data_IF_253600255196
#
_entry.id   IF_253600255196
#
_cell.length_a   1.000
_cell.length_b   1.000
_cell.length_c   1.000
_cell.angle_alpha   90.00
_cell.angle_beta   90.00
_cell.angle_gamma   90.00
#
_symmetry.space_group_name_H-M   'P 1'
#
loop_
_entity.id
_entity.type
_entity.pdbx_description
1 polymer ?
#
# COMPACT_ATOMS: atom_id res chain seq x y z
N UNK A 1 4.04 -29.22 26.16
CA UNK A 1 3.01 -28.32 24.98
C UNK A 1 3.41 -27.19 23.97
N UNK A 2 3.52 -27.67 23.12
CA UNK A 2 4.05 -27.15 21.59
C UNK A 2 2.79 -26.23 21.70
N UNK A 3 3.13 -24.93 22.11
CA UNK A 3 2.37 -23.65 21.50
C UNK A 3 2.77 -23.63 19.53
N UNK A 4 2.26 -23.90 19.12
CA UNK A 4 2.17 -23.24 17.51
C UNK A 4 2.05 -21.82 17.62
N UNK A 5 2.92 -21.08 17.37
CA UNK A 5 3.29 -19.93 17.55
C UNK A 5 3.20 -20.08 16.11
N UNK A 6 1.64 -19.19 15.65
CA UNK A 6 1.46 -18.82 14.25
C UNK A 6 2.69 -17.98 13.58
N UNK A 7 3.02 -18.78 12.50
CA UNK A 7 4.07 -18.40 11.95
C UNK A 7 3.73 -16.92 11.09
N UNK A 8 4.10 -16.36 10.42
CA UNK A 8 3.74 -14.95 9.68
C UNK A 8 3.32 -15.88 8.21
N UNK A 9 4.29 -16.33 8.20
CA UNK A 9 4.16 -16.98 6.90
C UNK A 9 2.82 -17.60 6.47
N UNK A 10 2.26 -18.07 7.58
CA UNK A 10 1.06 -18.82 7.63
C UNK A 10 0.23 -18.16 7.43
N UNK A 11 -0.36 -16.84 8.39
CA UNK A 11 -1.17 -15.92 8.09
C UNK A 11 -0.92 -15.54 6.85
N UNK A 12 0.08 -15.23 6.33
CA UNK A 12 0.25 -14.44 4.60
C UNK A 12 -0.49 -15.24 4.11
N UNK A 13 -0.35 -16.55 3.80
CA UNK A 13 -0.95 -17.03 3.16
C UNK A 13 -2.24 -17.90 3.32
N UNK A 14 -2.76 -17.90 4.58
CA UNK A 14 -3.97 -17.88 4.58
C UNK A 14 -4.89 -16.75 4.04
N UNK A 15 -4.26 -16.16 4.45
CA UNK A 15 -4.90 -14.55 4.33
C UNK A 15 -5.04 -14.15 2.76
N UNK A 16 -4.34 -14.70 2.02
CA UNK A 16 -4.08 -14.46 0.27
C UNK A 16 -4.79 -15.23 -0.02
N UNK A 17 -5.08 -16.79 0.16
CA UNK A 17 -6.64 -17.60 0.05
C UNK A 17 -7.26 -17.05 0.14
N UNK A 18 -7.98 -16.90 1.18
CA UNK A 18 -9.14 -16.43 1.72
C UNK A 18 -9.28 -15.00 0.77
N UNK A 19 -8.61 -14.06 0.38
CA UNK A 19 -8.86 -12.82 -0.26
C UNK A 19 -8.89 -12.93 -1.72
N UNK A 20 -8.42 -14.01 -2.66
CA UNK A 20 -8.45 -14.98 -4.11
C UNK A 20 -9.89 -15.25 -3.86
N UNK A 21 -10.07 -15.73 -3.27
CA UNK A 21 -11.56 -16.73 -2.60
C UNK A 21 -13.03 -15.50 -2.93
N UNK A 22 -12.78 -14.14 -1.92
CA UNK A 22 -13.56 -13.63 -1.99
C UNK A 22 -13.80 -12.98 -3.31
N UNK A 23 -12.80 -12.68 -3.56
CA UNK A 23 -12.60 -11.35 -5.29
C UNK A 23 -13.62 -12.57 -6.06
N UNK A 24 -12.96 -13.66 -6.34
CA UNK A 24 -13.62 -14.61 -6.99
C UNK A 24 -14.91 -15.01 -7.04
N UNK A 25 -15.63 -15.07 -5.79
CA UNK A 25 -16.86 -15.28 -5.45
C UNK A 25 -17.37 -13.96 -5.72
N UNK A 26 -17.15 -12.77 -5.14
CA UNK A 26 -17.63 -11.62 -5.75
C UNK A 26 -17.88 -11.32 -7.95
N UNK A 27 -16.45 -12.05 -8.32
CA UNK A 27 -16.75 -11.86 -9.74
C UNK A 27 -17.94 -12.67 -10.58
N UNK A 28 -18.18 -14.01 -9.79
CA UNK A 28 -19.33 -15.04 -10.29
C UNK A 28 -20.69 -13.91 -9.84
N UNK A 29 -20.44 -13.27 -8.92
CA UNK A 29 -21.77 -12.94 -8.51
C UNK A 29 -22.20 -11.59 -9.53
N UNK A 30 -20.96 -10.67 -9.53
CA UNK A 30 -21.20 -9.63 -10.70
C UNK A 30 -21.58 -10.04 -12.22
N UNK A 31 -20.30 -11.13 -12.83
CA UNK A 31 -21.04 -11.69 -14.06
C UNK A 31 -22.80 -12.18 -14.23
N UNK A 32 -23.31 -12.73 -13.33
CA UNK A 32 -24.46 -13.00 -12.52
C UNK A 32 -25.26 -11.81 -12.67
N UNK A 33 -24.96 -10.58 -12.63
CA UNK A 33 -25.66 -9.36 -12.52
C UNK A 33 -25.26 -8.23 -13.50
N UNK A 34 -24.78 -8.77 -14.19
CA UNK A 34 -23.69 -8.20 -15.25
C UNK A 34 -23.60 -6.83 -15.14
N UNK A 35 -22.83 -6.58 -14.03
CA UNK A 35 -22.23 -5.42 -13.69
C UNK A 35 -20.76 -5.25 -13.86
N UNK A 36 -20.41 -4.69 -15.02
CA UNK A 36 -19.31 -4.66 -15.90
C UNK A 36 -18.13 -3.98 -15.24
N UNK A 37 -18.10 -2.74 -14.51
CA UNK A 37 -17.78 -2.16 -13.58
C UNK A 37 -16.78 -3.04 -12.53
N UNK A 38 -17.76 -3.63 -11.50
CA UNK A 38 -17.55 -4.22 -10.66
C UNK A 38 -16.71 -6.18 -10.97
N UNK A 39 -16.80 -6.51 -12.44
CA UNK A 39 -16.50 -7.40 -12.67
C UNK A 39 -14.41 -6.77 -13.26
N UNK A 40 -14.48 -6.24 -13.85
CA UNK A 40 -13.16 -5.03 -14.09
C UNK A 40 -12.36 -5.05 -12.78
N UNK A 41 -13.00 -4.79 -12.01
CA UNK A 41 -12.29 -4.09 -10.65
C UNK A 41 -11.87 -5.42 -9.76
N UNK A 42 -13.06 -6.61 -10.22
CA UNK A 42 -12.35 -7.58 -9.45
C UNK A 42 -11.33 -8.39 -9.91
N UNK A 43 -11.66 -8.22 -11.56
CA UNK A 43 -10.45 -9.35 -12.41
C UNK A 43 -9.12 -8.35 -12.27
N UNK A 44 -8.83 -6.78 -11.90
CA UNK A 44 -8.10 -5.75 -11.48
C UNK A 44 -7.32 -6.31 -10.01
N UNK A 45 -8.05 -6.46 -9.02
CA UNK A 45 -7.79 -7.02 -7.62
C UNK A 45 -7.28 -8.41 -7.52
N UNK A 46 -7.58 -9.21 -8.38
CA UNK A 46 -7.43 -10.59 -8.28
C UNK A 46 -5.86 -10.37 -9.16
N UNK A 47 -5.72 -10.03 -9.84
CA UNK A 47 -4.23 -9.48 -10.81
C UNK A 47 -3.09 -8.99 -9.30
N UNK A 48 -3.64 -7.62 -8.66
CA UNK A 48 -3.18 -7.18 -7.64
C UNK A 48 -2.57 -7.87 -6.65
N UNK A 49 -3.60 -9.20 -6.42
CA UNK A 49 -2.83 -9.73 -5.01
C UNK A 49 -1.40 -10.94 -5.59
N UNK A 50 -1.02 -10.55 -7.02
CA UNK A 50 0.34 -10.93 -6.76
C UNK A 50 1.12 -10.42 -7.35
N UNK A 51 0.66 -8.55 -6.97
CA UNK A 51 1.86 -8.01 -6.94
C UNK A 51 3.36 -7.60 -6.23
N UNK A 52 2.70 -8.26 -4.81
CA UNK A 52 4.01 -7.94 -4.11
C UNK A 52 4.71 -9.48 -3.76
N UNK A 53 4.35 -10.21 -4.42
CA UNK A 53 5.80 -11.09 -4.75
C UNK A 53 6.52 -11.18 -6.04
N UNK A 54 5.75 -10.48 -6.77
CA UNK A 54 6.24 -10.18 -8.06
C UNK A 54 7.14 -9.00 -7.98
N UNK A 55 6.73 -7.10 -7.09
CA UNK A 55 7.67 -6.58 -6.75
C UNK A 55 9.14 -7.03 -6.36
N UNK A 56 9.27 -8.16 -4.99
CA UNK A 56 10.35 -8.36 -4.38
C UNK A 56 11.06 -9.03 -5.29
N UNK A 57 10.65 -10.14 -6.38
CA UNK A 57 11.20 -10.80 -7.52
C UNK A 57 12.37 -10.03 -8.76
N UNK A 58 11.24 -8.87 -8.48
CA UNK A 58 11.86 -7.89 -9.71
C UNK A 58 13.26 -7.03 -9.09
N UNK A 59 12.81 -6.84 -7.68
CA UNK A 59 13.51 -5.99 -7.41
C UNK A 59 15.15 -7.07 -6.50
N UNK A 60 14.94 -8.06 -6.53
CA UNK A 60 15.55 -9.48 -6.17
C UNK A 60 16.22 -9.52 -5.21
N UNK A 61 14.96 -9.29 -3.93
CA UNK A 61 15.22 -9.42 -2.35
C UNK A 61 14.76 -10.45 -2.29
N UNK A 62 14.34 -10.79 -0.81
CA UNK A 62 14.03 -11.89 -0.25
C UNK A 62 12.56 -11.22 0.11
N UNK A 63 11.53 -12.23 -0.07
CA UNK A 63 10.37 -11.11 0.42
C UNK A 63 10.22 -10.77 1.74
N UNK A 64 9.58 -9.75 2.13
CA UNK A 64 9.19 -9.74 3.57
C UNK A 64 7.53 -10.10 3.96
N UNK A 65 7.68 -10.72 4.19
CA UNK A 65 6.21 -11.43 4.49
C UNK A 65 5.65 -11.04 5.45
N UNK A 66 5.84 -9.67 5.90
CA UNK A 66 5.26 -8.66 7.34
C UNK A 66 4.66 -7.61 5.67
N UNK A 67 5.74 -7.20 5.53
CA UNK A 67 5.00 -6.02 3.78
C UNK A 67 4.52 -6.74 2.99
N UNK A 68 4.18 -7.78 2.68
CA UNK A 68 3.55 -8.63 1.56
C UNK A 68 2.11 -8.43 2.28
N UNK A 69 1.82 -9.12 3.13
CA UNK A 69 1.09 -8.86 4.24
C UNK A 69 0.16 -7.83 4.04
N UNK A 70 0.70 -6.65 4.51
CA UNK A 70 0.37 -5.31 4.74
C UNK A 70 -0.42 -4.75 3.07
N UNK A 71 0.43 -4.85 2.22
CA UNK A 71 -0.09 -4.84 0.95
C UNK A 71 -1.30 -5.42 0.45
N UNK A 72 -1.13 -6.65 1.01
CA UNK A 72 -2.63 -7.53 0.75
C UNK A 72 -3.84 -7.00 1.21
N UNK A 73 -4.05 -7.22 2.67
CA UNK A 73 -4.41 -6.22 3.31
C UNK A 73 -4.75 -4.87 3.58
N UNK A 74 -4.40 -3.86 2.76
CA UNK A 74 -4.66 -2.47 2.00
C UNK A 74 -5.48 -2.76 0.59
N UNK A 75 -4.78 -3.78 -0.28
CA UNK A 75 -5.97 -4.43 -1.84
C UNK A 75 -6.95 -4.99 -1.33
N UNK A 76 -6.99 -5.46 -0.15
CA UNK A 76 -8.48 -6.34 0.77
C UNK A 76 -9.43 -5.12 1.18
N UNK A 77 -8.77 -3.69 1.71
CA UNK A 77 -9.63 -2.52 2.21
C UNK A 77 -9.93 -2.04 0.97
N UNK A 78 -8.87 -1.25 0.33
CA UNK A 78 -9.31 -0.52 -0.70
C UNK A 78 -10.35 -1.10 -1.80
N UNK A 79 -9.75 -1.86 -2.04
CA UNK A 79 -10.27 -2.52 -3.64
C UNK A 79 -11.93 -3.41 -3.30
N UNK A 80 -11.31 -4.47 -2.06
CA UNK A 80 -12.70 -5.42 -1.83
C UNK A 80 -14.05 -4.99 -1.19
N UNK A 81 -13.18 -4.07 0.40
CA UNK A 81 -14.24 -3.12 1.06
C UNK A 81 -15.11 -1.84 0.19
N UNK A 82 -13.83 -1.36 -0.15
CA UNK A 82 -14.03 0.00 -0.61
C UNK A 82 -14.95 0.12 -1.87
N UNK A 83 -14.18 -0.33 -3.10
CA UNK A 83 -14.67 -0.23 -4.65
C UNK A 83 -15.96 -1.59 -4.51
N UNK A 84 -15.41 -3.03 -4.67
CA UNK A 84 -16.85 -3.77 -4.76
C UNK A 84 -17.94 -3.91 -3.19
N UNK A 85 -17.50 -3.51 -2.05
CA UNK A 85 -18.64 -3.52 -1.38
C UNK A 85 -19.32 -1.77 -0.72
N UNK A 86 -18.75 -1.10 -1.74
CA UNK A 86 -18.74 0.60 -1.27
C UNK A 86 -18.71 1.45 0.11
N UNK A 87 -17.48 0.66 0.30
CA UNK A 87 -17.30 1.72 1.66
C UNK A 87 -16.53 2.79 1.44
N UNK A 88 -16.43 3.26 0.13
CA UNK A 88 -16.03 4.84 -0.05
C UNK A 88 -17.14 5.63 -0.01
N UNK A 89 -18.42 4.75 0.63
CA UNK A 89 -19.45 6.29 1.11
C UNK A 89 -19.05 6.85 2.67
N UNK A 90 -18.54 5.96 2.74
CA UNK A 90 -17.64 7.19 4.88
C UNK A 90 -16.89 7.51 4.27
N UNK A 91 -17.16 8.88 4.32
CA UNK A 91 -16.37 10.24 4.02
C UNK A 91 -14.75 10.43 4.51
N UNK A 92 -14.37 9.42 5.12
CA UNK A 92 -12.95 8.87 6.23
C UNK A 92 -12.42 7.96 5.57
N UNK A 93 -13.00 7.02 4.54
CA UNK A 93 -12.24 5.72 4.12
C UNK A 93 -11.35 6.55 3.34
N UNK A 94 -11.45 6.81 2.15
CA UNK A 94 -10.28 7.42 1.26
C UNK A 94 -9.22 8.01 1.89
N UNK A 95 -9.14 8.96 2.65
CA UNK A 95 -7.98 9.41 3.46
C UNK A 95 -7.30 8.48 4.39
N UNK A 96 -8.01 7.68 5.07
CA UNK A 96 -7.40 6.68 5.50
C UNK A 96 -7.09 5.56 4.75
N UNK A 97 -7.35 5.40 3.84
CA UNK A 97 -6.41 4.41 2.88
C UNK A 97 -5.10 5.24 2.64
N UNK A 98 -5.29 6.40 2.12
CA UNK A 98 -3.92 6.51 1.89
C UNK A 98 -3.10 7.58 3.15
N UNK A 99 -3.57 7.56 4.12
CA UNK A 99 -2.48 7.11 5.54
C UNK A 99 -1.66 5.91 5.46
N UNK A 100 -2.51 4.51 5.47
CA UNK A 100 -2.02 3.69 5.79
C UNK A 100 -1.22 3.30 4.24
N UNK A 101 -1.28 3.69 3.02
CA UNK A 101 -0.71 3.61 1.55
C UNK A 101 0.47 4.63 1.96
N UNK A 102 0.95 5.80 2.82
CA UNK A 102 1.90 6.40 3.18
C UNK A 102 3.03 5.52 4.11
N UNK A 103 2.17 4.84 5.06
CA UNK A 103 2.86 4.09 6.13
C UNK A 103 3.71 2.88 5.41
N UNK A 104 3.06 2.13 4.67
CA UNK A 104 3.20 0.99 3.56
C UNK A 104 4.36 1.42 2.81
N UNK A 105 4.46 2.14 1.91
CA UNK A 105 4.86 2.79 1.02
C UNK A 105 6.27 3.26 1.57
N UNK A 106 6.48 3.75 2.92
CA UNK A 106 7.80 4.14 3.51
C UNK A 106 8.24 3.40 4.12
N UNK A 107 7.74 2.48 4.46
CA UNK A 107 8.41 0.74 5.12
C UNK A 107 8.88 -0.03 3.74
N UNK A 108 8.28 0.14 2.74
CA UNK A 108 8.82 -0.30 1.72
C UNK A 108 9.80 0.51 1.56
N UNK A 109 10.18 1.96 1.46
CA UNK A 109 11.63 2.72 0.84
C UNK A 109 12.73 2.53 2.02
N UNK A 110 12.00 2.22 3.24
CA UNK A 110 13.63 1.27 3.73
C UNK A 110 13.90 0.20 3.39
N UNK A 111 13.34 -0.61 3.05
CA UNK A 111 13.61 -1.76 2.32
C UNK A 111 14.40 -1.82 1.18
N UNK A 112 13.84 -0.93 0.31
CA UNK A 112 15.10 -0.61 -0.90
C UNK A 112 16.14 -0.03 -0.14
N UNK A 113 16.46 0.80 0.29
CA UNK A 113 17.74 1.63 0.79
C UNK A 113 18.72 0.42 1.73
N UNK A 114 17.65 -0.82 2.70
CA UNK A 114 18.43 -1.60 2.81
C UNK A 114 19.60 -2.67 1.84
N UNK A 115 18.46 -2.91 0.61
CA UNK A 115 19.23 -3.79 -0.66
C UNK A 115 20.14 -2.88 -0.97
N UNK A 116 20.42 -1.79 -1.21
CA UNK A 116 21.42 -0.99 -1.81
C UNK A 116 23.04 -0.78 -1.13
N UNK A 117 22.41 -1.53 0.30
CA UNK A 117 23.76 -1.43 1.00
C UNK A 117 24.16 -3.01 1.43
N UNK A 118 24.52 -3.79 0.94
CA UNK A 118 24.71 -5.02 0.74
C UNK A 118 25.34 -5.28 2.38
N UNK A 119 26.19 -4.78 2.56
CA UNK A 119 26.98 -4.99 3.93
C UNK A 119 25.54 -4.78 5.28
N UNK A 120 24.57 -4.07 4.98
CA UNK A 120 23.18 -4.03 5.74
C UNK A 120 23.18 -2.96 6.79
N UNK A 121 24.64 -1.65 6.72
CA UNK A 121 24.42 -1.02 7.20
C UNK A 121 23.87 0.79 6.91
N UNK A 122 22.38 0.64 7.37
CA UNK A 122 21.73 2.23 7.12
C UNK A 122 22.69 2.96 7.50
N UNK A 123 23.10 2.78 8.61
CA UNK A 123 24.74 3.29 9.87
C UNK A 123 25.30 4.38 8.66
N UNK A 124 25.31 3.88 7.53
CA UNK A 124 26.36 4.58 6.59
C UNK A 124 26.10 5.73 6.11
N UNK A 125 24.76 5.80 5.83
CA UNK A 125 24.04 7.03 5.29
C UNK A 125 23.56 8.29 6.47
N UNK A 126 23.80 9.72 6.22
CA UNK A 126 23.04 10.30 7.04
C UNK A 126 21.40 10.35 7.51
N UNK A 127 21.22 10.44 8.25
CA UNK A 127 20.03 10.24 9.02
C UNK A 127 18.92 11.01 8.39
N UNK A 128 18.83 12.05 8.75
CA UNK A 128 18.13 13.26 7.54
C UNK A 128 17.91 12.43 6.00
N UNK A 129 19.33 12.65 5.84
CA UNK A 129 19.27 11.71 4.61
C UNK A 129 18.07 10.54 4.09
N UNK A 130 18.58 9.56 5.19
CA UNK A 130 17.13 8.97 4.54
C UNK A 130 15.71 9.16 5.50
N UNK A 131 15.37 10.24 6.23
CA UNK A 131 14.10 10.67 6.43
C UNK A 131 13.01 11.51 5.68
N UNK A 132 14.41 12.21 4.81
CA UNK A 132 14.18 12.93 3.27
C UNK A 132 13.65 12.01 2.29
N UNK A 133 14.75 10.86 2.25
CA UNK A 133 14.46 9.71 1.12
C UNK A 133 12.79 8.85 0.82
N UNK A 134 12.75 8.86 2.53
CA UNK A 134 11.19 8.13 2.51
C UNK A 134 10.34 9.26 2.46
N UNK A 135 10.26 10.04 3.07
CA UNK A 135 9.34 10.53 2.64
C UNK A 135 9.14 11.56 1.55
N UNK A 136 10.28 11.54 0.49
CA UNK A 136 10.26 12.19 -0.91
C UNK A 136 9.81 11.02 -1.54
N UNK A 137 10.11 9.67 -1.12
CA UNK A 137 9.82 8.60 -2.06
C UNK A 137 8.16 8.49 -1.87
N UNK A 138 7.42 8.43 -0.73
CA UNK A 138 6.04 8.69 -0.32
C UNK A 138 5.57 9.48 -0.66
N UNK A 139 5.72 10.48 -1.33
CA UNK A 139 4.95 11.77 -1.93
C UNK A 139 5.11 11.59 -3.06
N UNK A 140 6.30 11.13 -4.07
CA UNK A 140 6.14 10.52 -5.45
C UNK A 140 5.51 9.49 -5.61
N UNK A 141 5.33 8.69 -4.78
CA UNK A 141 4.10 7.56 -4.64
C UNK A 141 2.61 8.09 -5.09
N UNK A 142 2.21 9.20 -4.11
CA UNK A 142 1.07 9.37 -3.70
C UNK A 142 0.84 10.57 -5.01
N UNK A 143 1.43 11.30 -5.83
CA UNK A 143 1.77 11.97 -6.67
C UNK A 143 1.72 11.10 -8.10
N UNK A 144 2.23 9.84 -8.16
CA UNK A 144 1.57 9.29 -9.09
C UNK A 144 0.60 8.49 -9.31
N UNK A 145 0.15 8.09 -8.00
CA UNK A 145 -1.47 8.01 -7.36
C UNK A 145 -2.11 9.08 -8.09
N UNK A 146 -2.51 10.05 -7.82
CA UNK A 146 -3.25 11.38 -7.76
C UNK A 146 -3.05 11.60 -9.79
N UNK A 147 -2.11 11.30 -10.17
CA UNK A 147 -1.96 11.37 -11.33
C UNK A 147 -2.35 10.27 -12.29
N UNK A 148 -2.89 9.28 -11.55
CA UNK A 148 -3.58 7.46 -12.18
C UNK A 148 -5.15 8.47 -12.07
N UNK A 149 -5.10 8.85 -11.21
CA UNK A 149 -7.08 9.85 -11.09
C UNK A 149 -7.53 10.01 -11.73
N UNK A 150 -6.46 11.39 -11.67
CA UNK A 150 -6.90 12.16 -12.53
C UNK A 150 -7.32 11.97 -14.34
N UNK A 151 -6.13 11.14 -14.50
CA UNK A 151 -6.31 10.48 -15.73
C UNK A 151 -7.35 9.50 -16.12
N UNK A 152 -7.68 8.73 -15.17
CA UNK A 152 -9.15 7.79 -14.99
C UNK A 152 -10.51 8.75 -15.00
N UNK A 153 -10.18 10.13 -14.56
CA UNK A 153 -11.28 10.87 -14.20
C UNK A 153 -11.84 11.54 -15.63
N UNK A 154 -10.42 11.41 -16.82
CA UNK A 154 -10.38 12.60 -17.87
C UNK A 154 -10.81 11.70 -18.75
N UNK A 155 -10.52 10.71 -18.98
CA UNK A 155 -10.38 9.05 -19.94
C UNK A 155 -11.65 8.32 -19.89
N UNK A 156 -12.58 8.30 -18.69
CA UNK A 156 -13.11 7.40 -18.50
C UNK A 156 -14.61 7.89 -17.61
N UNK A 157 -14.43 9.23 -17.58
CA UNK A 157 -15.40 10.18 -17.27
C UNK A 157 -16.34 9.63 -15.24
N UNK A 158 -15.20 9.16 -14.66
CA UNK A 158 -15.35 8.86 -13.66
C UNK A 158 -14.97 9.93 -12.79
N UNK A 159 -15.31 9.94 -11.13
CA UNK A 159 -15.02 11.23 -9.88
C UNK A 159 -14.02 10.23 -8.67
N UNK A 160 -12.99 10.01 -9.28
CA UNK A 160 -11.98 9.16 -8.34
C UNK A 160 -11.54 10.23 -7.28
N UNK A 161 -10.95 11.06 -7.78
CA UNK A 161 -10.53 12.52 -6.72
C UNK A 161 -11.63 13.26 -6.10
N UNK A 162 -12.61 12.73 -6.17
CA UNK A 162 -13.78 13.57 -5.76
C UNK A 162 -14.11 15.42 -6.25
N UNK A 163 -13.61 15.29 -7.18
CA UNK A 163 -13.30 17.07 -7.41
C UNK A 163 -14.66 17.48 -8.02
N UNK A 164 -16.07 16.98 -7.92
CA UNK A 164 -17.26 17.48 -8.33
C UNK A 164 -17.79 18.50 -7.00
N UNK A 165 -17.91 17.38 -5.63
CA UNK A 165 -17.95 18.33 -4.55
C UNK A 165 -17.01 19.70 -3.99
N UNK A 166 -15.71 18.58 -3.62
CA UNK A 166 -14.52 18.77 -3.21
C UNK A 166 -13.89 19.84 -3.37
N UNK A 167 -13.39 19.87 -5.29
CA UNK A 167 -12.43 20.02 -5.82
C UNK A 167 -11.15 19.69 -5.89
N UNK A 168 -10.25 20.45 -5.51
CA UNK A 168 -8.91 19.87 -5.37
C UNK A 168 -8.53 19.77 -4.03
N UNK A 169 -9.33 19.79 -3.49
CA UNK A 169 -9.33 19.69 -1.71
C UNK A 169 -8.75 18.16 -1.18
N UNK A 170 -9.86 17.18 -2.40
CA UNK A 170 -9.45 15.95 -1.95
C UNK A 170 -7.92 15.23 -2.27
N UNK A 171 -7.64 15.78 -3.68
CA UNK A 171 -6.08 15.08 -3.89
C UNK A 171 -4.91 15.83 -2.67
N UNK A 172 -5.22 17.32 -2.60
CA UNK A 172 -4.50 17.94 -1.25
C UNK A 172 -4.88 17.00 0.04
N UNK A 173 -5.76 16.53 0.57
CA UNK A 173 -5.77 15.61 1.87
C UNK A 173 -5.16 14.53 1.59
N UNK A 174 -5.44 13.75 0.36
CA UNK A 174 -4.69 12.42 0.24
C UNK A 174 -3.12 12.46 0.13
N UNK A 175 -3.08 13.61 -0.13
CA UNK A 175 -1.08 13.88 -0.03
C UNK A 175 -0.80 14.38 1.16
N UNK A 176 -0.99 14.94 1.88
CA UNK A 176 -1.26 15.42 3.11
C UNK A 176 -1.08 13.69 4.33
N UNK A 177 -1.74 13.40 4.23
CA UNK A 177 -2.81 11.86 4.35
C UNK A 177 -1.16 11.02 4.59
N UNK A 178 -0.81 10.21 2.96
CA UNK A 178 0.17 9.90 2.53
C UNK A 178 1.95 10.56 3.05
N UNK A 179 1.72 11.74 3.74
CA UNK A 179 3.09 12.24 3.93
C UNK A 179 3.12 11.68 5.84
N UNK A 180 1.67 12.18 6.29
CA UNK A 180 1.46 11.45 7.58
C UNK A 180 1.46 10.53 8.06
N UNK A 181 1.29 9.29 6.96
CA UNK A 181 1.41 8.13 7.12
C UNK A 181 2.81 7.99 7.17
N UNK A 182 3.37 8.38 5.93
CA UNK A 182 5.24 8.51 5.82
C UNK A 182 5.87 8.36 7.18
N UNK A 183 5.14 9.86 8.01
CA UNK A 183 6.42 9.88 9.15
C UNK A 183 6.28 9.11 10.10
N UNK A 184 5.24 8.29 10.30
CA UNK A 184 5.05 6.86 10.97
C UNK A 184 6.20 5.87 10.78
N UNK A 185 6.32 6.01 9.34
CA UNK A 185 7.33 4.68 8.92
C UNK A 185 8.97 5.52 9.43
N UNK A 186 8.94 7.13 9.24
CA UNK A 186 10.06 7.56 9.92
C UNK A 186 10.03 7.02 11.03
N UNK A 187 9.78 7.31 12.09
CA UNK A 187 9.34 6.94 13.49
C UNK A 187 9.79 5.90 13.70
N UNK A 188 9.10 4.67 13.35
CA UNK A 188 9.66 3.29 12.95
C UNK A 188 11.26 3.53 12.31
N UNK A 189 11.70 3.81 11.70
CA UNK A 189 12.94 3.53 10.97
C UNK A 189 14.10 4.04 12.37
N UNK A 190 13.92 5.55 13.06
CA UNK A 190 14.27 6.22 13.80
C UNK A 190 14.75 5.01 15.27
N UNK A 191 13.51 4.35 15.62
CA UNK A 191 13.32 3.45 17.09
C UNK A 191 14.41 2.16 16.25
N UNK A 192 14.02 1.79 15.26
CA UNK A 192 14.65 0.14 15.00
C UNK A 192 15.75 0.27 14.63
N UNK A 193 16.38 1.43 14.00
CA UNK A 193 17.99 1.54 13.24
C UNK A 193 18.18 3.11 13.88
N UNK A 194 18.04 4.06 14.57
CA UNK A 194 18.73 5.19 14.78
C UNK A 194 19.37 5.43 15.86
N UNK A 195 19.24 4.56 16.55
CA UNK A 195 19.88 4.47 17.80
C UNK A 195 21.42 3.64 18.29
N UNK A 196 21.85 3.39 16.92
CA UNK A 196 23.55 3.39 16.41
C UNK A 196 23.94 4.24 15.73
N UNK A 197 24.48 4.88 17.30
CA UNK A 197 25.57 5.78 16.59
C UNK A 197 26.75 5.54 16.60
N UNK A 198 27.36 5.86 15.55
CA UNK A 198 28.83 5.46 15.60
C UNK A 198 29.68 6.17 16.94
N UNK A 199 30.13 5.64 17.67
CA UNK A 199 31.56 6.30 18.09
C UNK A 199 32.39 6.39 17.28
N UNK A 200 32.59 8.12 17.16
CA UNK A 200 33.59 7.94 16.32
C UNK A 200 35.25 8.22 17.40
#
# INVERSE_FOLDING_TARGET
>A
MYEKKFNIDNIYSIFNLILRMLILLNLVHNISDKNYYNILVAIAGFVLTFIPSLIFKIIKIEEDKSLSFSILFFIFISLYLGTLHNFYRFSWWDTMLHTISGIIIGLFAIVLLKKRDSNSRLEKFDKVFIIIFILSFTALCGVLWEIYEFTADTLFNLDMQGAKFTGVTDTMVDLIADLIGSIISCVYYYFTYGKKTFKS
#
